data_IF_512594850819
#
_entry.id   IF_512594850819
#
_cell.length_a   1.000
_cell.length_b   1.000
_cell.length_c   1.000
_cell.angle_alpha   90.00
_cell.angle_beta   90.00
_cell.angle_gamma   90.00
#
_symmetry.space_group_name_H-M   'P 1'
#
loop_
_entity.id
_entity.type
_entity.pdbx_description
1 polymer ?
#
# COMPACT_ATOMS: atom_id res chain seq x y z
N UNK A 1 22.91 -32.88 -14.84
CA UNK A 1 23.55 -32.88 -15.40
C UNK A 1 23.13 -34.04 -16.44
N UNK A 2 22.78 -33.63 -17.93
CA UNK A 2 22.51 -34.23 -18.71
C UNK A 2 22.91 -34.93 -19.74
N UNK A 3 24.59 -34.53 -19.76
CA UNK A 3 25.36 -35.47 -20.50
C UNK A 3 26.16 -36.57 -20.19
N UNK A 4 25.52 -38.07 -20.33
CA UNK A 4 25.72 -38.81 -20.02
C UNK A 4 27.23 -39.68 -19.64
N UNK A 5 28.12 -38.49 -20.77
CA UNK A 5 29.60 -38.64 -20.67
C UNK A 5 30.33 -38.42 -19.30
N UNK A 6 29.25 -37.52 -18.58
CA UNK A 6 30.04 -36.59 -16.93
C UNK A 6 29.28 -37.35 -15.90
N UNK A 7 30.59 -37.79 -14.94
CA UNK A 7 29.97 -38.25 -13.57
C UNK A 7 29.05 -38.24 -13.24
N UNK A 8 28.41 -36.43 -13.14
CA UNK A 8 27.23 -36.26 -12.66
C UNK A 8 25.93 -36.64 -13.03
N UNK A 9 25.52 -37.76 -14.17
CA UNK A 9 24.80 -37.87 -14.58
C UNK A 9 23.39 -37.78 -13.81
N UNK A 10 22.24 -37.19 -13.62
CA UNK A 10 21.30 -37.40 -12.58
C UNK A 10 19.95 -36.79 -13.44
N UNK A 11 19.74 -37.28 -14.59
CA UNK A 11 18.34 -37.13 -15.55
C UNK A 11 16.95 -37.89 -14.78
N UNK A 12 17.35 -39.52 -14.96
CA UNK A 12 16.73 -39.91 -14.38
C UNK A 12 16.17 -39.98 -13.01
N UNK A 13 16.97 -39.29 -11.86
CA UNK A 13 17.01 -38.94 -10.20
C UNK A 13 15.91 -38.18 -10.09
N UNK A 14 16.61 -36.60 -11.00
CA UNK A 14 15.69 -35.44 -10.79
C UNK A 14 14.60 -35.65 -11.31
N UNK A 15 14.11 -35.96 -12.89
CA UNK A 15 13.36 -37.00 -13.35
C UNK A 15 11.72 -37.28 -12.80
N UNK A 16 12.47 -38.39 -11.94
CA UNK A 16 11.69 -39.38 -10.91
C UNK A 16 10.88 -38.80 -9.42
N UNK A 17 11.97 -37.86 -8.92
CA UNK A 17 11.47 -36.90 -7.88
C UNK A 17 10.65 -35.51 -8.45
N UNK A 18 10.70 -34.98 -9.64
CA UNK A 18 9.68 -34.06 -9.88
C UNK A 18 8.37 -34.67 -10.09
N UNK A 19 8.34 -35.75 -11.20
CA UNK A 19 7.04 -36.86 -11.40
C UNK A 19 6.62 -36.89 -9.83
N UNK A 20 7.39 -36.95 -9.08
CA UNK A 20 6.36 -37.64 -7.05
C UNK A 20 5.86 -36.70 -6.87
N UNK A 21 6.39 -35.39 -6.56
CA UNK A 21 6.30 -33.98 -6.18
C UNK A 21 4.84 -33.75 -6.89
N UNK A 22 4.66 -33.74 -8.34
CA UNK A 22 3.67 -33.35 -9.05
C UNK A 22 2.27 -34.65 -8.81
N UNK A 23 2.54 -35.24 -8.86
CA UNK A 23 1.48 -36.46 -8.80
C UNK A 23 0.99 -36.25 -7.11
N UNK A 24 1.95 -35.73 -6.37
CA UNK A 24 1.55 -35.82 -5.05
C UNK A 24 0.56 -34.21 -4.36
N UNK A 25 1.16 -33.27 -5.45
CA UNK A 25 0.27 -32.56 -5.35
C UNK A 25 -0.93 -32.14 -6.05
N UNK A 26 -0.59 -32.87 -7.21
CA UNK A 26 -2.03 -33.77 -8.18
C UNK A 26 -3.31 -34.26 -7.34
N UNK A 27 -2.94 -34.97 -6.04
CA UNK A 27 -3.96 -35.39 -4.90
C UNK A 27 -4.71 -34.76 -4.43
N UNK A 28 -3.98 -32.79 -4.25
CA UNK A 28 -4.60 -31.85 -3.43
C UNK A 28 -5.92 -31.18 -4.45
N UNK A 29 -5.59 -31.38 -5.46
CA UNK A 29 -6.23 -30.61 -6.53
C UNK A 29 -7.07 -31.16 -7.24
N UNK A 30 -8.56 -30.14 -7.78
CA UNK A 30 -9.58 -31.36 -8.33
C UNK A 30 -9.85 -31.25 -9.79
N UNK A 31 -8.76 -30.94 -10.65
CA UNK A 31 -8.96 -30.95 -11.97
C UNK A 31 -7.27 -31.55 -12.38
N UNK A 32 -7.25 -32.14 -13.90
CA UNK A 32 -5.80 -32.74 -13.93
C UNK A 32 -5.07 -31.69 -14.86
N UNK A 33 -5.04 -30.28 -14.25
CA UNK A 33 -4.58 -28.95 -14.64
C UNK A 33 -3.85 -29.03 -12.87
N UNK A 34 -3.06 -28.78 -12.86
CA UNK A 34 -2.13 -28.35 -11.74
C UNK A 34 -1.17 -27.16 -11.77
N UNK A 35 -1.09 -26.30 -10.78
CA UNK A 35 0.40 -25.21 -11.19
C UNK A 35 1.13 -25.37 -10.05
N UNK A 36 2.69 -25.26 -10.67
CA UNK A 36 4.08 -25.25 -10.69
C UNK A 36 4.60 -23.88 -10.01
N UNK A 37 4.73 -23.25 -8.81
CA UNK A 37 5.29 -21.88 -8.86
C UNK A 37 6.71 -21.89 -8.82
N UNK A 38 7.22 -22.22 -9.68
CA UNK A 38 9.12 -22.45 -9.94
C UNK A 38 9.40 -21.20 -9.34
N UNK A 39 9.72 -20.62 -8.39
CA UNK A 39 10.22 -20.14 -7.78
C UNK A 39 10.53 -19.08 -6.38
N UNK A 40 10.84 -18.46 -6.03
CA UNK A 40 11.01 -17.92 -4.30
C UNK A 40 11.46 -16.65 -4.50
N UNK A 41 12.07 -16.16 -2.88
CA UNK A 41 12.44 -14.55 -2.84
C UNK A 41 13.11 -14.19 -3.58
N UNK A 42 13.48 -13.14 -4.64
CA UNK A 42 14.84 -12.86 -5.53
C UNK A 42 14.72 -14.04 -6.16
N UNK A 43 14.56 -14.98 -6.04
CA UNK A 43 14.96 -15.41 -7.62
C UNK A 43 14.97 -15.10 -8.77
N UNK A 44 15.37 -15.72 -9.87
CA UNK A 44 15.65 -15.18 -11.26
C UNK A 44 16.81 -14.45 -11.74
N UNK A 45 17.39 -13.53 -10.54
CA UNK A 45 18.75 -13.26 -10.37
C UNK A 45 19.61 -13.05 -11.63
N UNK A 46 20.17 -14.90 -11.73
CA UNK A 46 20.56 -15.34 -12.95
C UNK A 46 19.29 -15.95 -14.06
N UNK A 47 18.84 -15.70 -14.41
CA UNK A 47 17.87 -16.33 -15.39
C UNK A 47 17.97 -17.44 -16.06
N UNK A 48 19.03 -17.53 -16.51
CA UNK A 48 19.69 -19.05 -17.17
C UNK A 48 19.87 -20.07 -16.95
N UNK A 49 19.84 -20.22 -15.53
CA UNK A 49 20.37 -21.82 -14.38
C UNK A 49 18.97 -21.69 -14.53
N UNK A 50 17.78 -21.15 -14.14
CA UNK A 50 16.13 -21.29 -13.68
C UNK A 50 16.04 -21.98 -15.12
N UNK A 51 15.87 -21.23 -16.53
CA UNK A 51 15.54 -21.88 -17.61
C UNK A 51 15.86 -22.88 -18.27
N UNK A 52 17.21 -23.31 -18.16
CA UNK A 52 18.20 -24.45 -18.76
C UNK A 52 17.45 -25.56 -17.96
N UNK A 53 17.89 -25.32 -16.36
CA UNK A 53 16.97 -26.63 -15.77
C UNK A 53 15.10 -27.08 -16.29
N UNK A 54 14.55 -26.28 -16.22
CA UNK A 54 13.48 -25.98 -16.72
C UNK A 54 12.97 -26.73 -18.21
N UNK A 55 13.67 -26.36 -18.81
CA UNK A 55 13.93 -26.80 -20.13
C UNK A 55 14.42 -28.34 -20.01
N UNK A 56 15.16 -29.22 -19.65
CA UNK A 56 15.84 -30.81 -19.12
C UNK A 56 14.25 -30.73 -18.53
N UNK A 57 13.92 -30.20 -17.38
CA UNK A 57 12.71 -31.18 -16.68
C UNK A 57 11.88 -31.18 -17.30
N UNK A 58 10.98 -30.44 -18.55
CA UNK A 58 10.39 -30.68 -19.29
C UNK A 58 10.10 -31.30 -20.35
N UNK A 59 11.68 -31.62 -21.04
CA UNK A 59 12.20 -32.44 -22.05
C UNK A 59 12.10 -33.55 -21.77
N UNK A 60 12.92 -34.03 -20.73
CA UNK A 60 12.96 -35.49 -20.49
C UNK A 60 11.96 -36.10 -19.39
N UNK A 61 10.51 -35.24 -18.81
CA UNK A 61 9.51 -35.74 -18.25
C UNK A 61 8.17 -35.97 -19.15
N UNK A 62 8.34 -35.16 -20.56
CA UNK A 62 7.23 -35.44 -21.32
C UNK A 62 7.73 -36.30 -22.58
N UNK A 63 9.11 -36.79 -22.61
CA UNK A 63 9.46 -38.12 -23.21
C UNK A 63 8.56 -39.07 -22.53
N UNK A 64 8.54 -39.32 -21.52
CA UNK A 64 7.96 -40.45 -20.57
C UNK A 64 6.16 -40.17 -20.65
N UNK A 65 5.62 -39.29 -21.29
CA UNK A 65 4.49 -38.46 -20.64
C UNK A 65 3.13 -39.83 -21.36
N UNK A 66 3.73 -40.72 -22.08
CA UNK A 66 2.84 -42.24 -22.24
C UNK A 66 2.83 -42.87 -20.97
N UNK A 67 4.06 -42.78 -19.89
CA UNK A 67 4.14 -44.13 -19.18
C UNK A 67 3.45 -43.35 -18.06
N UNK A 68 4.31 -41.83 -17.17
CA UNK A 68 3.30 -41.18 -16.66
C UNK A 68 2.17 -40.65 -16.41
N UNK A 69 1.48 -40.25 -17.39
CA UNK A 69 0.56 -39.54 -17.72
C UNK A 69 0.17 -38.21 -17.54
N UNK A 70 1.67 -37.62 -17.41
CA UNK A 70 1.83 -36.05 -17.10
C UNK A 70 2.52 -35.51 -18.26
N UNK A 71 2.37 -34.04 -18.20
CA UNK A 71 2.74 -33.25 -19.45
C UNK A 71 2.64 -32.00 -18.59
N UNK A 72 4.39 -31.57 -18.91
CA UNK A 72 4.58 -30.02 -18.41
C UNK A 72 4.90 -29.24 -19.86
N UNK A 73 4.84 -27.89 -19.11
CA UNK A 73 4.76 -26.22 -20.27
C UNK A 73 5.05 -25.74 -19.67
N UNK A 74 5.59 -24.30 -20.08
CA UNK A 74 6.06 -23.18 -19.08
C UNK A 74 4.43 -22.43 -19.37
N UNK A 75 3.56 -21.99 -18.39
CA UNK A 75 2.67 -21.38 -18.37
C UNK A 75 2.76 -19.86 -17.47
N UNK A 76 1.21 -19.31 -17.24
CA UNK A 76 1.32 -18.10 -16.22
C UNK A 76 0.02 -18.66 -15.46
N UNK A 77 -0.51 -17.82 -14.61
CA UNK A 77 -1.30 -18.02 -13.21
C UNK A 77 -2.98 -18.05 -13.96
N UNK A 78 -2.54 -16.56 -15.54
CA UNK A 78 -3.80 -16.99 -16.14
C UNK A 78 -4.28 -17.66 -17.06
N UNK A 79 -3.08 -18.37 -17.67
CA UNK A 79 -3.16 -19.13 -18.35
C UNK A 79 -4.19 -20.61 -17.48
N UNK A 80 -2.80 -20.88 -16.39
CA UNK A 80 -3.74 -21.93 -15.42
C UNK A 80 -5.41 -21.69 -14.97
N UNK A 81 -5.79 -20.68 -14.95
CA UNK A 81 -7.00 -20.27 -14.17
C UNK A 81 -8.07 -20.29 -15.45
N UNK A 82 -7.30 -20.25 -16.90
CA UNK A 82 -8.32 -21.08 -18.00
C UNK A 82 -8.64 -22.29 -18.30
N UNK A 83 -7.13 -22.80 -17.78
CA UNK A 83 -7.30 -24.57 -17.34
C UNK A 83 -8.59 -24.81 -16.67
N UNK A 84 -8.87 -24.13 -15.24
CA UNK A 84 -9.46 -24.44 -14.57
C UNK A 84 -10.95 -24.13 -14.88
N UNK A 85 -10.95 -22.85 -15.64
CA UNK A 85 -12.37 -22.70 -16.03
C UNK A 85 -12.92 -23.59 -17.37
N UNK A 86 -12.43 -23.82 -18.24
CA UNK A 86 -12.56 -25.43 -19.52
C UNK A 86 -12.65 -26.02 -18.65
N UNK A 87 -12.60 -26.54 -17.51
CA UNK A 87 -12.43 -27.77 -17.18
C UNK A 87 -13.90 -28.05 -16.70
N UNK A 88 -15.21 -27.19 -16.81
CA UNK A 88 -16.58 -27.28 -16.50
C UNK A 88 -16.56 -27.91 -15.70
N UNK A 89 -15.85 -27.59 -14.35
CA UNK A 89 -16.14 -27.92 -13.16
C UNK A 89 -17.12 -27.11 -12.20
N UNK A 90 -17.99 -27.79 -10.90
CA UNK A 90 -18.43 -27.08 -10.24
C UNK A 90 -17.91 -26.88 -8.88
N UNK A 91 -17.48 -25.71 -8.53
CA UNK A 91 -16.36 -25.81 -7.46
C UNK A 91 -17.25 -25.18 -6.01
N UNK A 92 -16.66 -25.64 -5.01
CA UNK A 92 -17.38 -25.30 -3.73
C UNK A 92 -17.31 -23.74 -3.29
N UNK A 93 -18.32 -22.85 -2.83
CA UNK A 93 -18.16 -21.60 -2.19
C UNK A 93 -17.20 -21.53 -0.57
N UNK A 94 -17.00 -20.45 -0.54
CA UNK A 94 -16.13 -20.27 0.15
C UNK A 94 -16.37 -18.32 0.80
N UNK A 95 -17.20 -18.58 1.93
CA UNK A 95 -17.36 -17.59 2.51
C UNK A 95 -16.69 -16.66 3.75
N UNK A 96 -16.71 -15.57 3.80
CA UNK A 96 -15.48 -15.32 5.03
C UNK A 96 -14.05 -14.90 4.82
N UNK A 97 -12.60 -14.75 5.71
CA UNK A 97 -11.75 -14.67 5.53
C UNK A 97 -10.57 -15.82 5.69
N UNK A 98 -9.46 -15.72 5.62
CA UNK A 98 -8.41 -16.54 6.37
C UNK A 98 -7.67 -16.41 7.78
N UNK A 99 -7.66 -15.10 8.33
CA UNK A 99 -7.66 -14.99 9.46
C UNK A 99 -7.86 -15.80 10.64
N UNK A 100 -7.39 -15.99 11.92
CA UNK A 100 -6.07 -15.90 12.09
C UNK A 100 -4.95 -16.72 11.46
N UNK A 101 -3.73 -16.21 10.65
CA UNK A 101 -3.11 -16.97 10.02
C UNK A 101 -1.96 -18.05 10.88
N UNK A 102 -1.73 -19.49 11.02
CA UNK A 102 -0.55 -19.85 11.41
C UNK A 102 0.14 -21.00 10.67
N UNK A 103 1.13 -20.77 10.36
CA UNK A 103 2.04 -21.84 9.88
C UNK A 103 2.75 -22.73 10.48
N UNK A 104 2.63 -23.27 11.82
CA UNK A 104 2.73 -23.93 12.60
C UNK A 104 1.58 -24.20 14.09
N UNK A 105 2.14 -25.70 14.57
CA UNK A 105 0.85 -25.12 16.31
C UNK A 105 1.71 -24.00 16.68
N UNK A 106 0.91 -23.64 17.10
CA UNK A 106 1.42 -22.29 18.45
C UNK A 106 2.10 -21.42 17.63
N UNK A 107 2.30 -20.96 16.32
CA UNK A 107 3.04 -19.95 15.54
C UNK A 107 1.56 -19.44 14.81
N UNK A 108 0.93 -18.67 15.46
CA UNK A 108 0.01 -17.56 15.44
C UNK A 108 0.71 -16.01 15.34
N UNK A 109 0.19 -15.58 13.38
CA UNK A 109 0.64 -14.52 13.18
C UNK A 109 -0.52 -13.46 13.27
N UNK A 110 -0.32 -13.63 14.74
CA UNK A 110 -1.42 -12.33 15.13
C UNK A 110 -0.29 -10.67 15.67
N UNK A 111 0.70 -11.09 15.65
CA UNK A 111 1.58 -9.76 16.64
C UNK A 111 1.65 -8.92 15.71
N UNK A 112 1.66 -9.12 14.51
CA UNK A 112 2.00 -7.95 13.20
C UNK A 112 0.80 -7.17 13.10
N UNK A 113 -0.46 -7.61 13.72
CA UNK A 113 -1.06 -6.53 14.02
C UNK A 113 -1.39 -5.06 14.45
N UNK A 114 -0.09 -4.96 15.52
CA UNK A 114 -0.03 -4.01 16.17
C UNK A 114 1.17 -3.96 16.23
N UNK A 115 2.44 -4.27 15.80
CA UNK A 115 4.21 -4.39 15.65
C UNK A 115 4.18 -2.60 14.93
N UNK A 116 4.72 -2.51 15.43
CA UNK A 116 5.71 -0.95 14.48
C UNK A 116 3.62 0.43 14.53
N UNK A 117 3.26 0.40 15.90
CA UNK A 117 1.19 0.98 15.73
C UNK A 117 1.75 2.19 15.43
N UNK A 118 2.75 3.30 15.70
CA UNK A 118 3.06 4.41 14.86
C UNK A 118 3.24 4.89 13.41
N UNK A 119 4.03 3.77 13.22
CA UNK A 119 4.15 3.47 11.42
C UNK A 119 2.46 3.21 10.82
N UNK A 120 1.60 2.06 11.23
CA UNK A 120 0.50 1.70 10.87
C UNK A 120 -0.21 3.32 11.06
N UNK A 121 -0.58 3.86 12.09
CA UNK A 121 -0.78 5.82 11.97
C UNK A 121 -0.61 6.34 11.68
N UNK A 122 0.34 6.44 11.07
CA UNK A 122 1.07 7.66 10.26
C UNK A 122 0.87 6.95 8.73
N UNK A 123 0.49 5.74 7.87
CA UNK A 123 -0.06 5.09 6.57
C UNK A 123 -1.17 6.11 6.88
N UNK A 124 -2.44 5.33 8.31
CA UNK A 124 -3.45 6.15 8.28
C UNK A 124 -3.27 7.95 7.78
N UNK A 125 -2.94 7.98 8.38
CA UNK A 125 -3.14 9.55 8.57
C UNK A 125 -2.85 10.36 7.10
N UNK A 126 -1.54 9.91 6.49
CA UNK A 126 -1.02 10.32 5.42
C UNK A 126 -2.11 9.83 4.41
N UNK A 127 -2.94 8.49 3.89
CA UNK A 127 -3.98 7.85 3.27
C UNK A 127 -4.90 9.04 3.46
N UNK A 128 -5.69 9.55 4.56
CA UNK A 128 -6.51 10.71 4.72
C UNK A 128 -6.15 11.88 4.17
N UNK A 129 -5.05 12.34 4.05
CA UNK A 129 -4.30 13.83 3.70
C UNK A 129 -4.40 13.55 2.39
N UNK A 130 -3.85 12.67 1.36
CA UNK A 130 -3.84 11.65 0.12
C UNK A 130 -5.17 12.11 -0.39
N UNK A 131 -6.35 11.72 0.00
CA UNK A 131 -7.90 12.06 -0.48
C UNK A 131 -7.84 13.24 -0.50
N UNK A 132 -7.90 13.71 0.81
CA UNK A 132 -7.84 15.43 0.38
C UNK A 132 -7.11 15.96 -0.50
N UNK A 133 -5.75 15.80 -0.84
CA UNK A 133 -4.95 16.55 -2.04
C UNK A 133 -5.70 16.22 -3.22
N UNK A 134 -5.95 15.00 -3.55
CA UNK A 134 -6.77 14.61 -4.61
C UNK A 134 -8.22 15.41 -4.91
N UNK A 135 -9.02 15.40 -3.79
CA UNK A 135 -10.45 15.88 -3.87
C UNK A 135 -10.10 17.62 -4.46
N UNK A 136 -9.14 18.35 -3.53
CA UNK A 136 -8.46 19.63 -4.02
C UNK A 136 -8.10 19.72 -4.96
N UNK A 137 -7.07 18.71 -5.73
CA UNK A 137 -6.86 18.89 -7.28
C UNK A 137 -7.65 18.69 -8.02
N UNK A 138 -9.15 18.15 -8.23
CA UNK A 138 -9.69 18.22 -8.70
C UNK A 138 -10.60 18.97 -8.80
N UNK A 139 -11.11 19.66 -7.21
CA UNK A 139 -11.84 20.36 -7.69
C UNK A 139 -11.72 21.98 -7.83
N UNK A 140 -10.37 21.54 -7.89
CA UNK A 140 -9.83 23.64 -8.65
C UNK A 140 -9.69 23.28 -9.85
N UNK A 141 -9.76 21.77 -10.45
CA UNK A 141 -9.14 21.95 -11.72
C UNK A 141 -7.80 21.80 -12.00
N UNK A 142 -6.73 21.66 -11.38
CA UNK A 142 -5.33 21.99 -11.57
C UNK A 142 -4.85 20.97 -12.65
N UNK A 143 -4.06 21.44 -13.45
CA UNK A 143 -3.23 21.15 -14.28
C UNK A 143 -2.22 20.69 -14.41
N UNK A 144 -1.54 19.94 -15.42
CA UNK A 144 -0.26 19.38 -15.21
C UNK A 144 0.93 20.70 -15.18
N UNK A 145 0.98 21.99 -15.81
CA UNK A 145 1.39 22.73 -15.72
C UNK A 145 1.58 23.23 -14.33
N UNK A 146 0.75 22.96 -13.48
CA UNK A 146 0.74 23.13 -11.50
C UNK A 146 1.75 21.84 -11.00
N UNK A 147 1.88 21.41 -11.92
CA UNK A 147 3.02 19.59 -11.42
C UNK A 147 2.02 19.16 -10.63
N UNK A 148 0.94 19.04 -10.67
CA UNK A 148 0.02 18.85 -9.69
C UNK A 148 -0.10 17.36 -9.42
N UNK A 149 -0.46 16.39 -10.66
CA UNK A 149 0.03 15.25 -10.90
C UNK A 149 1.54 14.73 -10.57
N UNK A 150 2.79 15.40 -10.69
CA UNK A 150 3.79 14.81 -10.59
C UNK A 150 3.52 14.97 -8.58
N UNK A 151 3.17 16.20 -8.00
CA UNK A 151 3.08 16.61 -6.63
C UNK A 151 2.29 15.06 -5.69
N UNK A 152 1.33 14.63 -6.37
CA UNK A 152 0.55 13.83 -6.29
C UNK A 152 0.83 12.32 -6.29
N UNK A 153 1.67 11.96 -7.83
CA UNK A 153 2.12 10.73 -7.77
C UNK A 153 3.22 10.25 -6.32
N UNK A 154 3.76 11.58 -6.24
CA UNK A 154 4.67 11.17 -5.44
C UNK A 154 4.27 10.35 -3.87
N UNK A 155 3.45 10.82 -3.16
CA UNK A 155 2.26 10.64 -2.09
C UNK A 155 2.25 9.36 -2.64
N UNK A 156 1.24 9.08 -3.88
CA UNK A 156 0.91 7.84 -3.89
C UNK A 156 1.23 6.86 -3.92
N UNK A 157 2.70 6.65 -4.57
CA UNK A 157 3.67 6.12 -4.55
C UNK A 157 4.24 5.50 -3.31
N UNK A 158 4.69 6.40 -2.69
CA UNK A 158 5.16 6.57 -1.24
C UNK A 158 4.18 5.54 -0.19
N UNK A 159 2.68 5.78 -0.70
CA UNK A 159 1.89 5.17 0.02
C UNK A 159 1.47 3.52 -0.27
N UNK A 160 2.07 3.38 -1.71
CA UNK A 160 1.69 2.43 -2.38
C UNK A 160 2.74 1.23 -1.78
N UNK A 161 4.19 1.66 -1.70
CA UNK A 161 4.89 0.88 -0.93
C UNK A 161 4.41 0.97 0.25
N UNK A 162 3.95 1.64 1.04
CA UNK A 162 3.66 1.36 2.40
C UNK A 162 2.90 0.51 2.65
N UNK A 163 1.92 0.07 1.45
CA UNK A 163 1.19 -1.10 1.52
C UNK A 163 1.58 -2.82 1.34
N UNK A 164 3.06 -2.87 0.91
CA UNK A 164 3.54 -3.79 0.97
C UNK A 164 3.55 -4.68 2.41
N UNK A 165 3.39 -6.26 2.59
CA UNK A 165 3.16 -6.46 3.51
C UNK A 165 4.19 -7.25 4.37
N UNK A 166 5.70 -6.32 4.17
CA UNK A 166 6.74 -6.29 5.20
C UNK A 166 6.41 -4.64 5.81
N UNK A 167 5.69 -3.92 5.03
CA UNK A 167 5.68 -2.24 5.50
C UNK A 167 4.47 -2.03 6.49
N UNK A 168 3.26 -1.91 5.93
CA UNK A 168 2.44 -1.82 6.79
C UNK A 168 2.01 -2.59 7.65
N UNK A 169 2.55 -4.04 7.73
CA UNK A 169 2.04 -5.13 8.22
C UNK A 169 3.37 -5.08 9.98
N UNK A 170 4.66 -3.76 9.80
CA UNK A 170 5.11 -3.54 10.77
C UNK A 170 6.53 -4.90 11.20
N UNK A 171 7.28 -5.70 9.53
CA UNK A 171 7.94 -6.96 9.95
C UNK A 171 9.43 -6.70 9.29
N UNK A 172 9.35 -5.98 8.75
CA UNK A 172 10.69 -4.81 8.29
C UNK A 172 11.98 -4.83 9.32
N UNK A 173 12.68 -4.34 8.96
CA UNK A 173 14.35 -4.35 9.77
C UNK A 173 13.71 -2.54 10.12
N UNK A 174 14.49 -2.50 10.72
CA UNK A 174 14.40 -1.02 11.28
C UNK A 174 14.78 0.21 10.29
N UNK A 175 15.83 -0.29 9.71
CA UNK A 175 16.23 1.11 8.62
C UNK A 175 15.39 0.52 7.37
N UNK A 176 14.25 0.01 7.52
CA UNK A 176 13.53 -0.39 6.18
C UNK A 176 12.37 0.50 6.84
N UNK A 177 12.11 0.26 8.10
CA UNK A 177 10.72 1.41 8.59
C UNK A 177 10.97 2.48 8.62
N UNK A 178 12.20 3.00 9.29
CA UNK A 178 12.66 4.79 8.70
C UNK A 178 12.70 5.06 7.13
N UNK A 179 13.21 4.36 5.98
CA UNK A 179 12.81 4.61 4.66
C UNK A 179 11.73 4.61 4.26
N UNK A 180 10.75 3.86 4.71
CA UNK A 180 9.01 3.83 4.76
C UNK A 180 8.14 5.44 5.34
N UNK A 181 8.96 5.95 6.48
CA UNK A 181 8.33 7.08 7.26
C UNK A 181 8.94 8.23 6.52
N UNK A 182 10.19 8.15 5.88
CA UNK A 182 10.59 9.35 4.87
C UNK A 182 10.36 9.18 3.84
N UNK A 183 10.03 8.33 2.94
CA UNK A 183 9.19 8.26 2.11
C UNK A 183 7.94 9.17 2.23
N UNK A 184 6.89 8.64 2.68
CA UNK A 184 6.16 9.28 3.09
C UNK A 184 5.97 10.49 3.52
N UNK A 185 6.64 11.19 4.54
CA UNK A 185 7.19 12.12 4.84
C UNK A 185 6.98 13.38 3.84
N UNK A 186 8.11 12.50 3.02
CA UNK A 186 8.35 13.17 1.61
C UNK A 186 6.95 13.61 0.82
N UNK A 187 6.41 12.64 0.43
CA UNK A 187 5.03 13.03 0.09
C UNK A 187 4.07 13.40 0.42
N UNK A 188 3.80 13.36 1.69
CA UNK A 188 3.24 14.74 2.69
C UNK A 188 3.36 16.11 2.10
N UNK A 189 4.49 16.29 2.17
CA UNK A 189 4.86 17.70 1.74
C UNK A 189 5.07 18.09 0.51
N UNK A 190 5.25 16.47 -0.81
CA UNK A 190 4.55 17.45 -1.99
C UNK A 190 3.14 17.27 -2.27
N UNK A 191 2.43 16.46 -1.47
CA UNK A 191 0.84 16.89 -1.39
C UNK A 191 0.33 18.25 -1.06
N UNK A 192 1.27 19.01 0.35
CA UNK A 192 0.68 20.07 0.71
C UNK A 192 1.12 21.37 -0.32
N UNK A 193 1.77 21.29 -1.41
CA UNK A 193 1.77 22.01 -2.38
C UNK A 193 0.61 22.05 -3.44
N UNK A 194 -0.09 20.53 -3.30
CA UNK A 194 -1.08 20.17 -3.80
C UNK A 194 -2.58 21.33 -3.84
N UNK A 195 -2.35 21.42 -2.15
CA UNK A 195 -3.00 22.23 -1.17
C UNK A 195 -3.33 23.80 -1.40
N UNK A 196 -1.93 24.18 -1.50
CA UNK A 196 -1.60 25.36 -1.98
C UNK A 196 -2.02 25.83 -3.30
N UNK A 197 -1.95 25.16 -4.26
CA UNK A 197 -2.03 25.57 -5.79
C UNK A 197 -3.57 25.69 -6.06
N UNK A 198 -4.17 24.48 -5.25
CA UNK A 198 -5.76 24.47 -5.45
C UNK A 198 -6.74 25.92 -4.55
N UNK A 199 -6.26 25.92 -3.51
CA UNK A 199 -6.44 26.92 -2.69
C UNK A 199 -6.36 28.59 -3.04
N UNK A 200 -4.83 28.66 -3.78
CA UNK A 200 -4.99 29.72 -4.42
C UNK A 200 -6.16 29.82 -5.92
N UNK A 201 -6.62 28.84 -6.77
CA UNK A 201 -7.68 29.18 -7.27
C UNK A 201 -8.58 29.08 -6.99
N UNK A 202 -9.18 28.25 -5.63
CA UNK A 202 -10.27 28.17 -5.06
C UNK A 202 -10.85 30.00 -4.25
N UNK A 203 -10.09 30.00 -3.73
CA UNK A 203 -9.56 31.02 -2.43
C UNK A 203 -10.24 32.81 -4.20
N UNK A 204 -11.59 33.38 -3.68
CA UNK A 204 -11.98 34.32 -4.62
C UNK A 204 -12.31 35.58 -3.56
N UNK A 205 -11.46 35.74 -3.13
CA UNK A 205 -11.79 37.44 -2.17
C UNK A 205 -11.05 38.40 -3.18
N UNK A 206 -11.76 38.90 -4.47
CA UNK A 206 -11.20 39.76 -5.09
C UNK A 206 -9.84 39.63 -5.84
N UNK A 207 -8.89 40.06 -6.39
CA UNK A 207 -7.67 39.87 -7.24
C UNK A 207 -6.62 39.11 -6.33
N UNK A 208 -6.69 39.07 -5.21
CA UNK A 208 -5.51 38.86 -4.50
C UNK A 208 -5.70 37.30 -4.40
N UNK A 209 -4.44 35.96 -4.62
CA UNK A 209 -4.57 34.95 -4.64
C UNK A 209 -4.72 34.29 -2.58
N UNK A 210 -4.84 33.45 -2.77
CA UNK A 210 -4.94 32.55 -1.26
C UNK A 210 -2.99 33.14 -1.29
N UNK A 211 -3.03 33.45 -0.05
CA UNK A 211 -1.51 33.28 0.82
C UNK A 211 -0.99 31.70 0.73
N UNK A 212 0.33 31.60 0.84
CA UNK A 212 0.73 30.08 1.22
C UNK A 212 0.10 29.90 2.16
N UNK A 213 -0.48 28.44 2.53
CA UNK A 213 -0.74 27.82 3.90
C UNK A 213 0.33 27.14 4.50
N UNK A 214 0.79 27.50 5.86
CA UNK A 214 1.53 26.52 6.82
C UNK A 214 0.60 25.54 7.89
N UNK A 215 1.44 24.40 7.17
CA UNK A 215 0.98 23.19 8.21
C UNK A 215 1.38 22.72 9.08
N UNK A 216 0.37 22.73 10.54
CA UNK A 216 0.67 21.95 11.49
C UNK A 216 0.50 20.59 11.63
N UNK A 217 1.87 19.27 11.05
CA UNK A 217 2.10 18.31 11.13
C UNK A 217 2.05 17.64 12.39
N UNK A 218 2.43 18.21 13.83
CA UNK A 218 3.03 17.59 14.73
C UNK A 218 1.84 18.19 15.87
N UNK A 219 0.72 18.03 15.61
CA UNK A 219 -0.38 18.47 16.42
C UNK A 219 -0.53 17.38 17.79
N UNK A 220 -0.13 16.52 17.58
CA UNK A 220 -0.46 15.36 18.07
C UNK A 220 0.19 15.16 19.61
N UNK A 221 2.10 16.08 19.02
CA UNK A 221 2.49 16.96 20.13
C UNK A 221 2.50 18.14 20.31
N UNK A 222 0.96 18.71 20.46
CA UNK A 222 1.03 19.92 20.71
C UNK A 222 1.92 21.56 19.90
N UNK A 223 2.28 20.53 19.54
CA UNK A 223 3.31 21.89 18.44
C UNK A 223 3.11 21.84 17.33
N UNK A 224 2.59 23.78 17.35
CA UNK A 224 2.32 24.56 16.12
C UNK A 224 3.05 25.96 15.90
N UNK A 225 3.93 25.97 15.18
CA UNK A 225 5.10 27.05 15.11
C UNK A 225 4.45 28.08 14.88
N UNK A 226 2.84 28.38 13.74
CA UNK A 226 2.66 29.49 13.61
C UNK A 226 1.74 30.25 14.63
N UNK A 227 1.19 28.80 15.18
CA UNK A 227 -0.30 28.92 16.64
C UNK A 227 0.92 30.05 17.71
N UNK A 228 1.86 29.36 18.21
CA UNK A 228 3.13 29.61 19.06
C UNK A 228 3.49 30.81 18.86
N UNK A 229 4.01 31.39 17.49
CA UNK A 229 4.74 32.85 17.53
C UNK A 229 4.06 33.19 16.83
N UNK A 230 2.81 33.31 15.98
CA UNK A 230 2.02 34.55 15.41
C UNK A 230 0.84 35.36 16.69
N UNK A 231 0.46 36.83 16.43
CA UNK A 231 0.00 37.65 16.78
C UNK A 231 -1.10 37.30 16.38
N UNK A 232 -1.35 37.18 14.68
CA UNK A 232 -3.08 36.98 14.23
C UNK A 232 -2.48 36.08 13.19
N UNK A 233 -3.69 34.83 13.06
CA UNK A 233 -3.61 34.06 12.12
C UNK A 233 -5.27 33.37 12.05
N UNK A 234 -5.51 32.96 10.82
CA UNK A 234 -6.93 32.38 10.01
C UNK A 234 -6.66 31.14 9.97
N UNK A 235 -7.26 30.40 10.01
CA UNK A 235 -7.83 28.77 10.28
C UNK A 235 -9.06 28.62 9.27
N UNK A 236 -8.23 27.61 7.84
CA UNK A 236 -9.20 26.94 7.00
C UNK A 236 -9.10 25.76 7.25
N UNK A 237 -10.53 25.54 7.96
CA UNK A 237 -10.91 23.80 8.31
C UNK A 237 -11.27 23.47 6.66
N UNK A 238 -11.14 22.16 6.33
CA UNK A 238 -11.14 21.82 5.47
C UNK A 238 -11.93 20.31 5.94
N UNK A 239 -13.29 19.97 5.09
CA UNK A 239 -14.44 18.80 5.00
C UNK A 239 -14.21 18.16 4.32
N UNK A 240 -13.49 16.80 4.36
CA UNK A 240 -13.67 16.03 2.94
C UNK A 240 -15.12 14.81 3.26
N UNK A 241 -15.88 15.12 4.23
CA UNK A 241 -17.00 14.92 4.20
C UNK A 241 -18.17 15.49 4.48
N UNK A 242 -19.59 15.00 3.39
CA UNK A 242 -20.29 15.84 3.25
C UNK A 242 -21.05 15.52 4.73
N UNK A 243 -22.03 16.54 5.25
CA UNK A 243 -22.71 16.43 6.31
C UNK A 243 -22.21 16.80 7.87
N UNK A 244 -21.13 16.12 8.40
CA UNK A 244 -20.46 16.25 9.67
C UNK A 244 -20.07 17.41 10.18
N UNK A 245 -20.09 17.57 11.31
CA UNK A 245 -19.96 18.51 12.62
C UNK A 245 -18.99 18.19 13.46
N UNK A 246 -17.59 18.80 13.31
CA UNK A 246 -16.47 18.68 14.49
C UNK A 246 -16.37 19.98 15.03
N UNK A 247 -15.47 19.30 16.40
CA UNK A 247 -14.87 20.02 17.59
C UNK A 247 -13.89 20.32 16.90
N UNK A 248 -13.53 21.57 16.26
CA UNK A 248 -12.00 22.07 16.43
C UNK A 248 -11.65 22.80 17.70
N UNK A 249 -10.38 22.47 18.75
CA UNK A 249 -9.73 22.95 19.64
C UNK A 249 -8.10 23.67 19.40
N UNK A 250 -8.36 24.96 19.42
CA UNK A 250 -7.31 25.77 19.93
C UNK A 250 -7.08 26.11 21.20
N UNK A 251 -5.62 25.72 21.22
CA UNK A 251 -5.18 25.98 22.78
C UNK A 251 -4.00 27.34 22.51
N UNK A 252 -4.57 28.52 22.82
CA UNK A 252 -4.18 30.20 23.04
C UNK A 252 -4.64 30.74 24.13
N UNK A 253 -3.11 31.14 25.09
CA UNK A 253 -3.70 31.85 26.03
C UNK A 253 -4.70 32.81 25.98
N UNK A 254 -5.03 33.58 24.94
CA UNK A 254 -6.46 34.71 24.63
C UNK A 254 -6.32 34.71 23.28
N UNK A 255 -7.86 33.75 23.10
CA UNK A 255 -8.09 34.30 21.38
C UNK A 255 -9.56 35.00 20.97
N UNK A 256 -9.65 35.96 20.23
CA UNK A 256 -10.66 36.49 20.14
C UNK A 256 -11.07 35.75 18.40
N UNK A 257 -11.53 35.27 18.35
CA UNK A 257 -12.69 34.96 16.88
C UNK A 257 -13.51 36.14 16.50
N UNK A 258 -13.02 36.38 15.02
CA UNK A 258 -13.71 36.88 13.99
C UNK A 258 -14.10 36.09 12.90
N UNK A 259 -15.47 36.11 12.23
CA UNK A 259 -15.76 35.39 11.46
C UNK A 259 -16.73 33.89 11.54
N UNK A 260 -17.61 34.23 12.35
CA UNK A 260 -18.23 32.59 12.58
C UNK A 260 -19.46 32.70 13.95
N UNK A 261 -20.69 32.96 13.56
CA UNK A 261 -21.70 33.04 14.38
C UNK A 261 -21.98 31.73 15.01
N UNK A 262 -21.38 31.36 16.34
CA UNK A 262 -21.97 30.56 17.05
C UNK A 262 -20.76 30.78 18.46
N UNK A 263 -21.29 31.04 19.47
CA UNK A 263 -21.00 30.50 20.86
C UNK A 263 -20.27 29.61 20.80
N UNK A 264 -18.60 29.29 21.24
CA UNK A 264 -18.17 28.24 21.83
C UNK A 264 -17.91 28.41 23.26
N UNK A 265 -18.54 26.71 23.91
CA UNK A 265 -18.64 26.80 25.45
C UNK A 265 -17.48 26.38 25.63
N UNK A 266 -16.59 26.59 26.74
CA UNK A 266 -15.12 26.66 26.64
C UNK A 266 -15.08 25.26 27.59
N UNK A 267 -15.55 24.20 27.74
CA UNK A 267 -14.67 22.97 28.50
C UNK A 267 -15.96 21.66 28.10
N UNK A 268 -15.51 21.23 26.87
CA UNK A 268 -15.85 19.49 26.36
C UNK A 268 -14.93 19.53 26.11
N UNK A 269 -14.58 18.29 26.05
CA UNK A 269 -13.30 16.78 26.11
C UNK A 269 -14.04 16.04 24.74
N UNK A 270 -13.23 15.96 23.50
CA UNK A 270 -12.59 14.90 22.55
C UNK A 270 -13.68 14.00 21.89
N UNK A 271 -13.11 14.56 20.58
CA UNK A 271 -13.70 12.76 19.95
C UNK A 271 -12.42 12.68 18.74
N UNK A 272 -11.42 12.13 18.47
CA UNK A 272 -10.65 12.36 17.44
C UNK A 272 -11.03 11.92 15.89
N UNK A 273 -11.28 12.92 15.34
CA UNK A 273 -11.37 13.04 13.85
C UNK A 273 -10.40 14.03 13.00
N UNK A 274 -10.05 13.48 12.07
CA UNK A 274 -8.67 14.49 11.09
C UNK A 274 -9.83 15.78 10.48
N UNK A 275 -9.80 16.84 11.09
CA UNK A 275 -9.98 17.73 10.40
C UNK A 275 -8.51 18.30 10.23
N UNK A 276 -8.17 18.58 8.83
CA UNK A 276 -7.08 19.21 8.15
C UNK A 276 -6.92 20.79 8.89
N UNK A 277 -6.49 21.19 9.33
CA UNK A 277 -6.41 22.61 9.71
C UNK A 277 -5.31 23.40 8.83
N UNK A 278 -5.66 24.28 8.13
CA UNK A 278 -4.75 25.14 6.94
C UNK A 278 -4.44 26.31 8.26
N UNK A 279 -3.38 27.07 8.64
CA UNK A 279 -3.00 28.47 8.76
C UNK A 279 -2.89 29.15 7.70
N UNK A 280 -3.21 30.41 8.10
CA UNK A 280 -2.68 31.68 7.65
C UNK A 280 -2.46 33.28 8.39
N UNK A 281 -1.39 33.84 8.01
CA UNK A 281 -0.91 34.92 8.60
C UNK A 281 -1.09 36.56 7.32
N UNK A 282 -1.76 37.42 8.17
CA UNK A 282 -1.70 38.86 7.89
C UNK A 282 0.19 39.43 7.94
#
# INVERSE_FOLDING_TARGET
MDDDRLHDYNVQQKTTQFIRYAQLQASHYATNNIIMTMGSDFNYQNVHTWFKNMDKLIKYVNQRSMEVKLMFYYSTPSCYLQSLNNASKTWTTKQDDFFPYAHRPHSFWTGYFTSRPTLKGYVRQTNNFLQVCKQLDGLAELKDTDNSTFHLNILLEALGVAQHHDAVSGTEKQAVAYDYAERLANGVMECQKVVNDALKKLYKKGSTPAPNQLFCNLLNISVCHVTETSKQEQIIPYEDQKGKTYNLRLFKYQLTLKGYQKELDPWQRMNWFSVQIFLHWD
#
